data_IF_876839631730
#
_entry.id   IF_876839631730
#
_cell.length_a   1.000
_cell.length_b   1.000
_cell.length_c   1.000
_cell.angle_alpha   90.00
_cell.angle_beta   90.00
_cell.angle_gamma   90.00
#
_symmetry.space_group_name_H-M   'P 1'
#
loop_
_entity.id
_entity.type
_entity.pdbx_description
1 polymer ?
#
# COMPACT_ATOMS: atom_id res chain seq x y z
N UNK A 1 -20.17 20.25 0.33
CA UNK A 1 -19.68 20.25 -1.04
C UNK A 1 -19.71 18.26 -1.02
N UNK A 2 -20.75 17.70 -1.34
CA UNK A 2 -20.30 16.56 -1.79
C UNK A 2 -19.11 16.21 -2.45
N UNK A 3 -18.33 15.57 -2.03
CA UNK A 3 -16.83 14.93 -2.79
C UNK A 3 -17.32 13.86 -4.08
N UNK A 4 -17.47 14.02 -4.86
CA UNK A 4 -17.40 12.89 -6.11
C UNK A 4 -17.11 11.54 -5.60
N UNK A 5 -17.46 10.37 -5.48
CA UNK A 5 -17.51 8.65 -5.68
C UNK A 5 -16.42 8.54 -6.69
N UNK A 6 -15.39 8.78 -6.45
CA UNK A 6 -13.96 7.99 -7.24
C UNK A 6 -14.50 6.38 -7.79
N UNK A 7 -14.91 5.81 -6.92
CA UNK A 7 -14.87 4.54 -7.37
C UNK A 7 -16.07 3.57 -6.05
N UNK A 8 -16.06 2.71 -5.73
CA UNK A 8 -16.42 1.58 -4.92
C UNK A 8 -16.09 1.69 -3.30
N UNK A 9 -17.63 1.82 -3.01
CA UNK A 9 -17.95 2.64 -1.17
C UNK A 9 -16.87 1.51 -0.24
N UNK A 10 -16.19 1.64 0.41
CA UNK A 10 -15.67 0.85 1.96
C UNK A 10 -16.67 0.10 2.10
N UNK A 11 -17.80 0.35 2.07
CA UNK A 11 -19.48 -0.37 2.66
C UNK A 11 -19.82 -1.62 1.80
N UNK A 12 -18.95 -1.36 0.70
CA UNK A 12 -19.48 -2.60 -0.68
C UNK A 12 -18.34 -3.61 -0.15
N UNK A 13 -17.69 -3.50 0.98
CA UNK A 13 -15.97 -4.42 1.00
C UNK A 13 -16.81 -5.48 2.04
N UNK A 14 -16.30 -6.82 1.96
CA UNK A 14 -16.67 -7.78 2.26
C UNK A 14 -16.20 -8.07 3.52
N UNK A 15 -17.20 -8.02 4.82
CA UNK A 15 -16.31 -7.82 6.53
C UNK A 15 -15.37 -8.95 6.61
N UNK A 16 -15.22 -10.04 6.23
CA UNK A 16 -14.18 -11.24 6.30
C UNK A 16 -12.77 -10.67 6.03
N UNK A 17 -12.71 -9.57 5.23
CA UNK A 17 -11.38 -8.29 4.95
C UNK A 17 -10.62 -7.75 6.10
N UNK A 18 -11.88 -7.48 7.08
CA UNK A 18 -11.32 -6.79 8.71
C UNK A 18 -10.61 -7.82 9.44
N UNK A 19 -10.65 -8.82 8.93
CA UNK A 19 -10.81 -10.20 10.05
C UNK A 19 -9.05 -9.58 9.85
N UNK A 20 -8.54 -9.69 8.79
CA UNK A 20 -6.97 -9.79 8.26
C UNK A 20 -6.44 -11.19 8.46
N UNK A 21 -7.12 -11.92 8.18
CA UNK A 21 -6.35 -13.21 8.09
C UNK A 21 -6.36 -14.15 7.04
N UNK A 22 -7.21 -13.52 5.53
CA UNK A 22 -7.05 -13.66 3.98
C UNK A 22 -5.86 -12.93 3.20
N UNK A 23 -4.64 -13.51 2.81
CA UNK A 23 -3.83 -12.82 2.16
C UNK A 23 -4.28 -11.99 1.13
N UNK A 24 -3.65 -11.07 0.36
CA UNK A 24 -3.84 -10.05 -0.53
C UNK A 24 -4.60 -9.02 -0.43
N UNK A 25 -4.76 -8.62 0.58
CA UNK A 25 -6.16 -7.47 0.82
C UNK A 25 -5.19 -6.07 1.08
N UNK A 26 -4.76 -5.30 0.57
CA UNK A 26 -3.89 -4.71 0.92
C UNK A 26 -4.40 -2.52 1.07
N UNK A 27 -4.00 -1.87 2.06
CA UNK A 27 -3.91 -0.57 2.00
C UNK A 27 -3.15 0.05 1.58
N UNK A 28 -2.91 1.35 0.94
CA UNK A 28 -2.69 2.48 0.67
C UNK A 28 -2.63 3.36 0.72
N UNK A 29 -1.39 4.46 0.91
CA UNK A 29 -1.62 5.88 1.19
C UNK A 29 -0.50 6.62 0.77
N UNK A 30 -0.57 7.64 0.88
CA UNK A 30 0.76 8.41 0.67
C UNK A 30 1.85 9.48 1.76
N UNK A 31 2.94 9.55 1.73
CA UNK A 31 3.58 9.84 2.75
C UNK A 31 4.25 11.59 2.16
N UNK A 32 3.99 12.37 2.66
CA UNK A 32 4.41 13.44 2.23
C UNK A 32 5.34 14.10 3.04
N UNK A 33 6.74 14.56 2.82
CA UNK A 33 7.96 15.06 3.14
C UNK A 33 7.11 16.40 3.34
N UNK A 34 8.65 17.54 3.26
CA UNK A 34 8.44 19.03 3.36
C UNK A 34 7.00 19.25 2.62
N UNK A 35 6.40 20.16 2.81
CA UNK A 35 5.35 21.03 1.81
C UNK A 35 5.83 21.76 1.03
N UNK A 36 6.83 21.10 0.24
CA UNK A 36 7.60 22.11 -1.08
C UNK A 36 6.61 21.70 -2.11
N UNK A 37 7.08 21.86 -3.30
CA UNK A 37 6.18 22.30 -4.39
C UNK A 37 7.37 21.22 -5.07
N UNK A 38 8.37 20.66 -5.12
CA UNK A 38 8.94 20.28 -5.85
C UNK A 38 9.63 19.33 -4.73
N UNK A 39 9.13 18.02 -3.70
CA UNK A 39 9.80 17.40 -3.30
C UNK A 39 9.06 16.07 -3.34
N UNK A 40 9.50 14.62 -3.47
CA UNK A 40 8.99 13.71 -3.90
C UNK A 40 8.11 12.89 -3.14
N UNK A 41 7.42 12.33 -3.56
CA UNK A 41 6.01 11.75 -2.32
C UNK A 41 6.27 9.99 -1.93
N UNK A 42 6.64 9.56 -0.64
CA UNK A 42 6.61 7.90 -0.97
C UNK A 42 4.99 7.55 -0.97
N UNK A 43 4.92 6.77 -1.79
CA UNK A 43 3.28 5.88 -2.26
C UNK A 43 3.66 4.51 -1.19
N UNK A 44 2.94 3.73 -0.67
CA UNK A 44 2.93 3.29 0.55
C UNK A 44 1.86 2.36 0.26
N UNK A 45 1.83 0.91 0.46
CA UNK A 45 1.26 -0.29 0.63
C UNK A 45 1.45 -1.21 1.58
N UNK A 46 0.04 -1.43 2.38
CA UNK A 46 0.66 -2.26 3.39
C UNK A 46 -0.31 -3.35 3.29
N UNK A 47 0.27 -4.70 3.70
CA UNK A 47 -0.76 -6.00 2.81
C UNK A 47 -0.88 -6.43 4.38
N UNK A 48 -2.81 -6.69 4.61
CA UNK A 48 -3.31 -6.72 6.19
C UNK A 48 -3.04 -8.00 6.80
N UNK A 49 -2.84 -8.94 6.29
CA UNK A 49 -2.65 -10.43 6.48
C UNK A 49 -0.88 -10.57 7.52
N UNK A 50 0.13 -10.61 6.31
CA UNK A 50 1.18 -10.69 6.46
C UNK A 50 1.98 -9.11 7.42
N UNK A 51 1.38 -7.93 7.03
CA UNK A 51 1.94 -6.78 7.56
C UNK A 51 3.06 -6.28 6.56
N UNK A 52 3.11 -6.92 5.64
CA UNK A 52 4.27 -6.26 4.51
C UNK A 52 4.42 -5.03 3.93
N UNK A 53 5.18 -4.28 3.81
CA UNK A 53 5.21 -2.87 3.86
C UNK A 53 6.06 -2.85 2.33
N UNK A 54 5.59 -2.04 1.51
CA UNK A 54 6.15 -1.32 0.40
C UNK A 54 6.29 0.03 0.14
N UNK A 55 7.71 0.58 -0.33
CA UNK A 55 7.32 2.15 -0.18
C UNK A 55 8.05 2.12 -1.57
N UNK A 56 7.24 2.66 -2.78
CA UNK A 56 8.06 3.16 -3.40
C UNK A 56 8.07 5.22 -3.86
N UNK A 57 9.10 5.51 -3.80
CA UNK A 57 9.41 7.31 -4.10
C UNK A 57 8.07 7.32 -5.52
N UNK A 58 7.93 8.24 -5.78
CA UNK A 58 7.13 8.95 -6.72
C UNK A 58 7.39 10.55 -6.87
N UNK A 59 7.79 10.59 -8.08
CA UNK A 59 7.31 12.13 -8.71
C UNK A 59 6.95 13.40 -7.33
N UNK A 60 5.25 13.12 -7.53
CA UNK A 60 4.75 14.06 -6.69
C UNK A 60 3.14 13.13 -6.47
N UNK A 61 2.44 13.75 -5.84
CA UNK A 61 0.93 13.09 -5.22
C UNK A 61 0.30 13.32 -6.48
N UNK A 62 0.24 13.30 -7.42
CA UNK A 62 -0.63 12.80 -9.13
C UNK A 62 -0.94 11.25 -8.85
N UNK A 63 -2.52 11.40 -9.45
CA UNK A 63 -2.83 10.33 -9.86
C UNK A 63 -1.93 9.23 -10.78
N UNK A 64 -1.50 9.87 -12.04
CA UNK A 64 -0.68 9.18 -13.21
C UNK A 64 0.88 8.79 -12.07
N UNK A 65 1.60 9.70 -11.44
CA UNK A 65 2.40 8.69 -10.51
C UNK A 65 2.20 7.77 -9.56
N UNK A 66 1.08 7.28 -8.98
CA UNK A 66 0.16 6.76 -8.26
C UNK A 66 0.18 5.55 -9.29
N UNK A 67 -0.70 5.82 -10.44
CA UNK A 67 -0.61 4.36 -11.52
C UNK A 67 0.48 4.03 -11.88
N UNK A 68 1.43 5.27 -12.24
CA UNK A 68 2.70 4.23 -12.65
C UNK A 68 3.69 3.62 -11.88
N UNK A 69 3.30 4.03 -10.63
CA UNK A 69 4.16 2.68 -9.19
C UNK A 69 3.17 1.53 -9.40
N UNK A 70 2.02 1.63 -9.30
CA UNK A 70 1.20 0.67 -10.02
C UNK A 70 1.52 -0.37 -10.80
N UNK A 71 1.69 0.36 -11.85
CA UNK A 71 2.21 -0.58 -13.56
C UNK A 71 3.36 -1.44 -13.26
N UNK A 72 4.36 -0.92 -12.19
CA UNK A 72 5.46 -1.52 -11.96
C UNK A 72 5.54 -2.25 -11.15
N UNK A 73 4.48 -2.42 -10.29
CA UNK A 73 4.08 -3.42 -9.13
C UNK A 73 3.25 -4.95 -10.04
N UNK A 74 2.82 -4.34 -11.01
CA UNK A 74 1.82 -5.24 -12.08
C UNK A 74 2.75 -5.74 -12.81
N UNK A 75 4.01 -5.13 -13.35
CA UNK A 75 5.12 -5.83 -13.91
C UNK A 75 5.82 -7.18 -13.02
N UNK A 76 6.13 -6.77 -12.01
CA UNK A 76 6.43 -7.76 -11.27
C UNK A 76 5.86 -8.77 -10.75
N UNK A 77 4.38 -8.81 -10.56
CA UNK A 77 3.44 -9.99 -10.15
C UNK A 77 2.92 -10.72 -11.49
N UNK A 78 3.27 -10.01 -12.89
CA UNK A 78 2.38 -10.47 -13.78
C UNK A 78 1.02 -11.00 -13.70
N UNK A 79 1.43 -11.96 -14.53
CA UNK A 79 -0.24 -12.93 -14.12
C UNK A 79 -0.07 -13.60 -12.29
N UNK A 80 0.12 -13.50 -11.82
CA UNK A 80 -0.13 -13.53 -10.31
C UNK A 80 -0.66 -12.05 -9.24
N UNK A 81 -0.58 -11.13 -10.19
CA UNK A 81 -1.09 -9.87 -9.82
C UNK A 81 -2.34 -9.87 -9.08
N UNK A 82 -3.45 -10.46 -9.58
CA UNK A 82 -4.46 -10.58 -8.77
C UNK A 82 -4.64 -11.46 -7.23
N UNK A 83 -3.97 -12.55 -7.52
CA UNK A 83 -3.60 -13.20 -6.60
C UNK A 83 -3.12 -12.46 -4.82
N UNK A 84 -1.61 -11.98 -5.78
CA UNK A 84 -1.25 -11.21 -4.56
C UNK A 84 -2.10 -10.05 -4.28
N UNK A 85 -2.65 -8.82 -5.17
CA UNK A 85 -3.22 -7.87 -4.96
C UNK A 85 -4.79 -8.25 -5.32
N UNK A 86 -5.77 -8.80 -4.22
CA UNK A 86 -6.95 -9.27 -4.40
C UNK A 86 -7.57 -7.73 -4.25
N UNK A 87 -7.88 -7.12 -2.92
CA UNK A 87 -8.15 -5.52 -3.22
C UNK A 87 -7.13 -4.33 -2.89
N UNK A 88 -7.31 -3.61 -2.63
CA UNK A 88 -6.58 -2.45 -2.64
C UNK A 88 -7.63 -1.38 -1.75
N UNK A 89 -7.53 -0.52 -0.16
CA UNK A 89 -8.09 0.02 0.10
C UNK A 89 -7.39 1.10 0.01
N UNK A 90 -8.26 2.62 0.10
CA UNK A 90 -7.50 3.99 -0.48
C UNK A 90 -8.17 5.14 0.49
N UNK A 91 -7.87 6.05 0.64
CA UNK A 91 -9.04 7.15 0.82
C UNK A 91 -9.42 7.74 -0.75
N UNK A 92 -10.38 8.84 -0.43
CA UNK A 92 -11.00 9.60 -1.29
C UNK A 92 -9.87 10.77 -1.76
N UNK A 93 -8.83 10.64 -1.57
CA UNK A 93 -7.99 11.56 -2.21
C UNK A 93 -7.89 11.59 -3.98
N UNK A 94 -7.55 12.91 -4.85
CA UNK A 94 -7.32 13.56 -6.31
C UNK A 94 -6.25 12.39 -6.70
N UNK A 95 -5.46 12.19 -5.98
CA UNK A 95 -4.09 11.23 -6.08
C UNK A 95 -4.04 10.04 -6.36
N UNK A 96 -5.92 9.21 -5.51
CA UNK A 96 -6.21 8.07 -6.12
C UNK A 96 -7.10 7.74 -7.25
N UNK A 97 -7.64 8.80 -7.86
CA UNK A 97 -8.78 8.90 -8.27
C UNK A 97 -9.03 7.76 -9.74
N UNK A 98 -7.34 7.24 -10.34
CA UNK A 98 -7.61 6.86 -11.72
C UNK A 98 -7.06 4.83 -11.22
N UNK A 99 -6.96 4.76 -9.80
CA UNK A 99 -6.76 2.89 -8.97
C UNK A 99 -8.33 2.26 -9.63
N UNK A 100 -9.44 2.85 -9.29
CA UNK A 100 -10.40 2.46 -10.07
C UNK A 100 -10.31 1.39 -11.88
N UNK A 101 -9.38 2.43 -12.40
CA UNK A 101 -9.00 1.85 -13.21
C UNK A 101 -8.62 0.53 -13.33
N UNK A 102 -7.93 -0.12 -11.99
CA UNK A 102 -7.27 -1.49 -12.21
C UNK A 102 -8.55 -2.63 -12.25
N UNK A 103 -9.59 -2.22 -11.61
CA UNK A 103 -10.51 -3.04 -12.04
C UNK A 103 -10.95 -3.86 -13.53
N UNK A 104 -10.30 -2.71 -14.51
CA UNK A 104 -10.78 -3.05 -15.95
C UNK A 104 -9.55 -3.75 -16.05
N UNK A 105 -8.17 -3.70 -15.82
CA UNK A 105 -7.39 -4.70 -16.37
C UNK A 105 -6.97 -5.52 -15.65
N UNK A 106 -7.51 -5.90 -14.10
CA UNK A 106 -7.13 -7.24 -13.87
C UNK A 106 -8.68 -7.40 -12.60
N UNK A 107 -8.59 -8.44 -11.49
CA UNK A 107 -9.08 -9.02 -10.81
C UNK A 107 -9.12 -8.23 -9.73
N UNK A 108 -8.18 -6.96 -9.47
CA UNK A 108 -7.88 -6.61 -8.30
C UNK A 108 -9.31 -5.71 -7.96
N UNK A 109 -9.86 -5.64 -6.98
CA UNK A 109 -11.09 -4.31 -6.83
C UNK A 109 -10.31 -3.69 -5.61
N UNK A 110 -10.83 -1.78 -5.79
CA UNK A 110 -10.64 -0.87 -5.06
C UNK A 110 -11.56 -0.17 -4.32
N UNK A 111 -11.40 -0.47 -3.34
CA UNK A 111 -12.48 0.38 -2.19
C UNK A 111 -11.70 1.69 -1.61
N UNK A 112 -12.81 2.81 -1.41
CA UNK A 112 -12.27 4.44 -1.29
C UNK A 112 -12.98 4.30 0.34
N UNK A 113 -12.22 4.35 1.07
CA UNK A 113 -12.68 4.32 2.62
C UNK A 113 -13.57 6.12 2.40
N UNK A 114 -14.28 6.10 3.92
CA UNK A 114 -15.18 7.16 4.06
C UNK A 114 -13.73 8.49 4.94
N UNK A 115 -14.35 9.68 4.06
CA UNK A 115 -13.33 10.99 4.49
C UNK A 115 -13.17 11.07 5.99
N UNK A 116 -12.10 11.45 6.64
CA UNK A 116 -11.37 11.85 7.73
C UNK A 116 -12.00 10.05 8.55
N UNK A 117 -11.83 9.32 8.38
CA UNK A 117 -11.94 7.58 9.05
C UNK A 117 -10.95 6.98 8.67
N UNK A 118 -10.02 7.55 10.20
CA UNK A 118 -8.60 6.38 10.32
C UNK A 118 -8.50 5.60 10.21
N UNK A 119 -9.56 4.34 10.77
CA UNK A 119 -9.64 3.26 11.42
C UNK A 119 -9.93 2.42 9.75
N UNK A 120 -10.18 2.76 8.86
CA UNK A 120 -10.48 2.32 7.56
C UNK A 120 -9.40 1.81 6.86
N UNK A 121 -7.77 2.47 7.42
CA UNK A 121 -6.72 2.27 6.81
C UNK A 121 -5.94 2.05 7.88
N UNK A 122 -6.06 1.21 9.03
CA UNK A 122 -5.20 1.10 10.18
C UNK A 122 -4.00 0.56 10.07
N UNK A 123 -3.72 -0.39 9.53
CA UNK A 123 -2.57 -0.84 8.89
C UNK A 123 -1.60 -0.12 8.30
N UNK A 124 -1.63 0.65 6.93
CA UNK A 124 -0.79 1.56 6.74
C UNK A 124 -0.38 2.70 6.94
N UNK A 125 -1.11 3.50 8.09
CA UNK A 125 -1.23 4.51 8.48
C UNK A 125 -0.18 3.84 9.84
N UNK A 126 -0.52 2.75 10.70
CA UNK A 126 0.78 2.84 11.49
C UNK A 126 1.90 2.15 10.66
N UNK A 127 2.62 1.67 9.73
CA UNK A 127 3.62 1.35 9.17
C UNK A 127 4.01 3.01 8.72
N UNK A 128 3.17 4.11 8.14
CA UNK A 128 3.60 5.06 7.82
C UNK A 128 4.43 5.40 9.27
N UNK A 129 4.45 5.68 9.89
CA UNK A 129 4.37 6.10 11.34
C UNK A 129 5.89 5.16 11.66
N UNK A 130 5.92 4.16 11.24
CA UNK A 130 7.30 3.68 11.18
C UNK A 130 8.93 4.62 10.55
N UNK A 131 8.02 4.94 9.03
CA UNK A 131 8.93 5.37 8.44
C UNK A 131 9.41 6.85 8.77
N UNK A 132 8.59 7.37 9.36
CA UNK A 132 8.55 8.85 10.22
C UNK A 132 9.97 8.46 11.68
N UNK A 133 10.84 7.53 11.77
CA UNK A 133 11.61 7.10 12.46
C UNK A 133 13.02 7.81 11.64
N UNK A 134 12.65 7.30 10.22
CA UNK A 134 14.21 7.69 9.54
C UNK A 134 13.75 9.06 8.41
N UNK A 135 13.09 9.36 8.80
CA UNK A 135 12.07 10.66 7.31
C UNK A 135 11.55 10.80 7.94
N UNK A 136 11.76 12.43 9.18
CA UNK A 136 10.90 12.97 10.08
C UNK A 136 9.97 13.77 9.30
N UNK A 137 8.66 14.13 9.78
CA UNK A 137 7.98 15.21 9.14
C UNK A 137 8.57 16.30 9.13
N UNK A 138 8.41 16.75 8.13
CA UNK A 138 9.51 18.38 7.83
C UNK A 138 10.37 18.32 7.01
N UNK A 139 10.89 17.07 6.86
CA UNK A 139 12.23 16.61 5.80
C UNK A 139 11.71 16.40 4.52
N UNK A 140 12.21 16.67 3.80
CA UNK A 140 12.01 16.73 2.47
C UNK A 140 12.92 15.27 1.82
N UNK A 141 11.77 14.71 1.16
CA UNK A 141 11.96 13.16 0.67
C UNK A 141 13.05 13.18 -0.12
N UNK A 142 13.17 14.18 -1.04
CA UNK A 142 14.77 14.35 -2.03
C UNK A 142 15.75 14.09 -1.05
N UNK A 143 15.61 14.32 0.06
CA UNK A 143 16.93 14.15 0.68
C UNK A 143 18.10 12.87 0.97
N UNK A 144 17.14 11.95 0.53
CA UNK A 144 16.97 10.42 1.05
C UNK A 144 17.19 9.73 -0.50
N UNK A 145 18.27 8.78 -0.27
CA UNK A 145 18.39 8.22 -1.85
C UNK A 145 17.64 7.05 -1.70
N UNK A 146 17.78 6.19 -2.98
CA UNK A 146 16.79 5.49 -3.19
C UNK A 146 16.75 4.29 -2.42
N UNK A 147 17.90 3.71 -2.45
CA UNK A 147 19.12 3.10 -1.02
C UNK A 147 18.12 3.14 0.25
N UNK A 148 18.33 4.26 0.65
CA UNK A 148 18.21 4.73 2.16
C UNK A 148 16.55 4.57 2.36
N UNK A 149 15.56 5.04 1.16
CA UNK A 149 14.58 4.39 1.24
C UNK A 149 14.27 2.96 1.13
N UNK A 150 15.03 2.02 0.23
CA UNK A 150 14.79 0.75 0.11
C UNK A 150 15.13 0.20 1.83
N UNK A 151 16.42 0.68 2.54
CA UNK A 151 17.09 0.32 3.32
C UNK A 151 15.92 -0.15 4.69
N UNK A 152 14.98 1.73 4.72
CA UNK A 152 13.72 1.90 5.39
C UNK A 152 12.66 0.57 5.32
N UNK A 153 12.57 0.41 4.29
CA UNK A 153 11.37 -0.94 3.81
C UNK A 153 12.08 -1.91 4.38
N UNK A 154 13.11 -2.52 4.09
CA UNK A 154 13.50 -3.47 4.52
C UNK A 154 13.63 -3.98 5.97
N UNK A 155 13.77 -2.54 6.63
CA UNK A 155 14.04 -2.47 8.05
C UNK A 155 12.43 -2.97 8.15
N UNK A 156 11.55 -2.00 7.60
CA UNK A 156 10.19 -2.22 8.92
C UNK A 156 9.48 -3.76 8.27
N UNK A 157 10.24 -4.52 7.23
CA UNK A 157 9.55 -6.19 7.31
C UNK A 157 10.06 -6.92 7.62
N UNK A 158 12.06 -6.21 8.14
CA UNK A 158 12.56 -7.54 9.24
C UNK A 158 12.16 -7.41 10.16
N UNK A 159 11.14 -6.42 11.14
CA UNK A 159 10.74 -6.42 12.05
C UNK A 159 10.08 -7.53 13.00
N UNK A 160 10.11 -8.37 13.80
CA UNK A 160 9.62 -9.09 14.57
C UNK A 160 8.12 -8.71 14.96
N UNK A 161 6.90 -9.08 14.58
CA UNK A 161 5.19 -8.31 15.28
C UNK A 161 4.76 -9.48 15.95
N UNK A 162 4.42 -9.10 17.07
CA UNK A 162 3.86 -9.81 18.19
C UNK A 162 2.45 -10.43 17.37
N UNK A 163 1.85 -9.57 17.27
CA UNK A 163 0.27 -10.24 16.11
C UNK A 163 0.89 -11.32 15.22
N UNK A 164 1.87 -11.30 14.84
CA UNK A 164 2.08 -12.65 13.71
C UNK A 164 2.98 -13.81 14.14
N UNK A 165 3.21 -14.07 16.06
CA UNK A 165 3.95 -15.12 16.66
C UNK A 165 5.17 -14.56 16.62
N UNK A 166 5.33 -13.51 16.95
CA UNK A 166 6.85 -12.56 16.73
C UNK A 166 7.46 -13.22 15.18
N UNK A 167 6.87 -13.34 14.45
CA UNK A 167 7.43 -13.49 12.97
C UNK A 167 7.64 -12.40 12.57
N UNK A 168 8.38 -12.00 11.28
CA UNK A 168 8.54 -10.89 10.46
C UNK A 168 7.39 -10.74 9.24
N UNK A 169 7.04 -9.46 8.74
CA UNK A 169 5.98 -9.26 7.44
C UNK A 169 7.16 -10.43 6.44
N UNK A 170 7.93 -9.84 5.83
CA UNK A 170 8.87 -10.88 5.36
C UNK A 170 8.33 -12.04 5.07
N UNK A 171 8.64 -13.13 6.81
CA UNK A 171 8.87 -14.69 6.33
C UNK A 171 7.27 -14.76 6.00
N UNK A 172 5.79 -13.86 6.61
CA UNK A 172 5.02 -14.39 6.20
C UNK A 172 4.35 -14.51 4.72
N UNK A 173 5.12 -13.43 4.25
CA UNK A 173 4.92 -12.36 2.83
C UNK A 173 4.97 -13.52 1.88
N UNK A 174 6.39 -14.51 2.14
CA UNK A 174 7.09 -14.92 1.19
C UNK A 174 6.34 -16.19 1.16
N UNK A 175 5.60 -17.05 2.40
CA UNK A 175 4.72 -17.74 2.55
C UNK A 175 3.92 -18.41 1.66
N UNK A 176 3.27 -16.78 2.01
CA UNK A 176 2.02 -17.05 0.91
C UNK A 176 2.25 -16.98 -0.51
N UNK A 177 3.50 -15.81 -0.95
CA UNK A 177 4.04 -15.63 -2.58
C UNK A 177 3.94 -17.54 -2.85
N UNK A 178 4.84 -18.36 -1.44
CA UNK A 178 5.16 -19.63 -2.45
C UNK A 178 4.12 -20.84 -3.06
N UNK A 179 2.67 -20.26 -1.91
CA UNK A 179 1.83 -21.20 -1.88
C UNK A 179 1.22 -20.77 -3.54
N UNK A 180 0.74 -19.35 -4.06
CA UNK A 180 0.77 -18.63 -5.16
C UNK A 180 1.55 -19.07 -6.30
N UNK A 181 2.59 -19.28 -6.12
CA UNK A 181 3.23 -20.08 -7.22
C UNK A 181 3.48 -21.52 -7.06
N UNK A 182 3.33 -22.29 -6.16
CA UNK A 182 3.27 -23.37 -6.11
C UNK A 182 1.75 -24.31 -6.44
N UNK A 183 0.90 -23.35 -6.88
CA UNK A 183 -0.47 -23.67 -7.56
C UNK A 183 -0.66 -23.46 -9.08
N UNK A 184 0.46 -23.05 -9.22
CA UNK A 184 0.57 -22.83 -10.70
C UNK A 184 1.67 -23.85 -11.50
N UNK A 185 2.44 -24.64 -10.56
CA UNK A 185 3.36 -25.88 -10.90
C UNK A 185 2.91 -27.40 -11.29
#
# INVERSE_FOLDING_TARGET
MNKKKLGRSIEERPPKIESRKEFGHWECDLVLGAKTRYDQVLFTLAECKSREFLIFPIADKTSACVMAAMKQIQEVYSEHFSEVFKTITTDNGSEFADLAELEKMSDTLVYYAHPYTSCDKGTVERHNGLIRRFIPQGKRIDDFTSQQIADVEIWCNCLPIKILGYRTPDEIFEEELDQIYQITA
#
